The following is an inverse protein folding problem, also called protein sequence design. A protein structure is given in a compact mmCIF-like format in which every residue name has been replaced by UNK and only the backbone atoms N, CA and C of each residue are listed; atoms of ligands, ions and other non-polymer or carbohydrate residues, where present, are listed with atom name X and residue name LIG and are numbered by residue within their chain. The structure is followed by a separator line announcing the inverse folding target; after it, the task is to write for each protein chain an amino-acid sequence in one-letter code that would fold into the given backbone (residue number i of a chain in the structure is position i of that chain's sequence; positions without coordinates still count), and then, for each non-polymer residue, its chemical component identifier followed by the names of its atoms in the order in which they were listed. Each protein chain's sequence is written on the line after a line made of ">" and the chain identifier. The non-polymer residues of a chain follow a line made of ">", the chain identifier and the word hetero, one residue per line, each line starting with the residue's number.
data_IF_231277617845
#
_entry.id   IF_231277617845
#
_cell.length_a   1.000
_cell.length_b   1.000
_cell.length_c   1.000
_cell.angle_alpha   90.00
_cell.angle_beta   90.00
_cell.angle_gamma   90.00
#
_symmetry.space_group_name_H-M   'P 1'
#
loop_
_entity.id
_entity.type
_entity.pdbx_description
1 polymer ?
#
# COMPACT_ATOMS: atom_id res chain seq x y z
N UNK A 1 -20.68 17.87 24.12
CA UNK A 1 -20.78 16.26 23.78
C UNK A 1 -19.93 16.45 22.28
N UNK A 2 -19.31 15.57 21.74
CA UNK A 2 -18.53 15.64 20.45
C UNK A 2 -19.55 15.39 19.73
N UNK A 3 -19.85 16.00 18.22
CA UNK A 3 -20.93 15.52 17.61
C UNK A 3 -19.76 15.15 16.23
N UNK A 4 -20.11 13.83 15.99
CA UNK A 4 -19.80 13.21 14.89
C UNK A 4 -20.45 13.41 13.74
N UNK A 5 -19.51 14.83 13.15
CA UNK A 5 -20.60 15.34 11.62
C UNK A 5 -20.96 13.93 10.39
N UNK A 6 -19.54 13.29 10.24
CA UNK A 6 -19.37 11.75 9.25
C UNK A 6 -18.54 11.07 10.06
N UNK A 7 -18.87 9.75 9.63
CA UNK A 7 -18.64 8.20 10.04
C UNK A 7 -18.42 7.77 9.08
N UNK A 8 -17.53 6.85 8.61
CA UNK A 8 -17.60 5.93 7.50
C UNK A 8 -16.68 4.65 7.66
N UNK A 9 -16.74 3.87 7.27
CA UNK A 9 -16.01 2.02 7.50
C UNK A 9 -15.48 1.96 5.76
N UNK A 10 -13.98 2.24 5.75
CA UNK A 10 -13.49 2.09 4.83
C UNK A 10 -12.88 0.73 4.70
N UNK A 11 -12.87 -0.35 3.89
CA UNK A 11 -12.11 -2.04 3.41
C UNK A 11 -10.85 -1.07 2.83
N UNK A 12 -9.55 -0.83 2.88
CA UNK A 12 -8.57 -0.81 2.61
C UNK A 12 -7.86 -2.42 2.55
N UNK A 13 -7.46 -2.23 1.08
CA UNK A 13 -6.88 -3.31 0.29
C UNK A 13 -5.70 -3.13 -0.14
N UNK A 14 -4.27 -3.26 0.53
CA UNK A 14 -3.15 -2.56 -0.27
C UNK A 14 -2.71 -3.48 -1.41
N UNK A 15 -1.97 -2.74 -2.37
CA UNK A 15 -1.81 -4.10 -3.79
C UNK A 15 -0.92 -5.00 -2.68
N UNK A 16 -1.05 -6.14 -3.80
CA UNK A 16 0.49 -7.38 -3.52
C UNK A 16 1.52 -7.05 -3.88
N UNK A 17 2.75 -7.73 -3.38
CA UNK A 17 3.82 -7.41 -4.77
C UNK A 17 4.21 -8.49 -5.84
N UNK A 18 4.20 -8.50 -6.93
CA UNK A 18 4.22 -9.08 -7.72
C UNK A 18 5.50 -10.45 -7.75
N UNK A 19 5.50 -11.27 -7.98
CA UNK A 19 6.46 -12.40 -7.86
C UNK A 19 7.55 -12.52 -8.98
N UNK A 20 8.67 -12.57 -8.38
CA UNK A 20 9.81 -13.18 -9.08
C UNK A 20 9.93 -13.95 -9.67
N UNK A 21 11.04 -13.86 -10.89
CA UNK A 21 11.21 -14.68 -11.70
C UNK A 21 11.75 -15.68 -11.96
N UNK A 22 12.03 -17.04 -12.75
CA UNK A 22 13.10 -17.91 -12.18
C UNK A 22 13.45 -18.64 -13.70
N UNK A 23 13.75 -17.78 -14.00
CA UNK A 23 14.25 -17.45 -15.47
C UNK A 23 16.04 -17.80 -15.34
N UNK A 24 16.62 -18.41 -16.70
CA UNK A 24 18.03 -18.50 -16.96
C UNK A 24 18.45 -18.19 -18.39
N UNK A 25 19.38 -17.06 -18.44
CA UNK A 25 19.80 -16.67 -19.40
C UNK A 25 20.29 -17.68 -20.29
N UNK A 26 19.89 -17.49 -21.65
CA UNK A 26 20.56 -19.26 -22.75
C UNK A 26 20.51 -18.10 -23.80
N UNK A 27 22.06 -18.31 -24.43
CA UNK A 27 22.37 -17.82 -25.50
C UNK A 27 22.92 -19.18 -26.76
N UNK A 28 23.20 -18.98 -27.78
CA UNK A 28 22.71 -20.02 -28.77
C UNK A 28 24.34 -20.77 -28.53
N UNK A 29 25.02 -20.34 -28.26
CA UNK A 29 26.01 -20.91 -27.71
C UNK A 29 26.84 -21.19 -26.44
N UNK A 30 25.46 -20.52 -25.51
CA UNK A 30 25.63 -20.75 -23.48
C UNK A 30 24.49 -21.70 -23.65
N UNK A 31 24.19 -22.90 -23.50
CA UNK A 31 23.48 -23.05 -23.15
C UNK A 31 22.68 -23.25 -21.56
N UNK A 32 24.32 -23.00 -20.86
CA UNK A 32 24.48 -23.35 -19.22
C UNK A 32 24.55 -21.22 -18.52
N UNK A 33 23.49 -20.45 -19.34
CA UNK A 33 23.44 -19.00 -18.88
C UNK A 33 23.22 -18.90 -17.58
N UNK A 34 23.65 -17.88 -16.95
CA UNK A 34 22.99 -17.48 -15.45
C UNK A 34 21.97 -17.27 -15.02
N UNK A 35 21.49 -16.66 -14.30
CA UNK A 35 20.47 -17.02 -13.96
C UNK A 35 19.62 -15.51 -13.90
N UNK A 36 18.30 -15.21 -14.43
CA UNK A 36 18.00 -13.93 -14.71
C UNK A 36 16.71 -13.57 -15.00
N UNK A 37 16.37 -14.38 -13.85
CA UNK A 37 14.58 -13.24 -13.28
C UNK A 37 15.12 -12.09 -12.40
N UNK A 38 14.00 -11.36 -12.67
CA UNK A 38 13.91 -10.32 -11.83
C UNK A 38 13.02 -10.44 -11.07
N UNK A 39 12.97 -9.50 -10.09
CA UNK A 39 12.28 -9.31 -8.77
C UNK A 39 10.74 -8.47 -9.16
N UNK A 40 9.70 -9.09 -8.80
CA UNK A 40 8.74 -8.76 -8.26
C UNK A 40 8.52 -7.28 -8.21
N UNK A 41 7.26 -6.98 -8.36
CA UNK A 41 7.41 -5.07 -7.68
C UNK A 41 6.36 -4.78 -6.91
N UNK A 42 7.01 -3.80 -5.74
CA UNK A 42 6.09 -4.05 -4.54
C UNK A 42 4.46 -3.42 -4.93
N UNK A 43 3.44 -3.60 -3.99
CA UNK A 43 2.32 -3.70 -4.40
C UNK A 43 2.15 -2.32 -3.43
N UNK A 44 0.88 -1.73 -4.11
CA UNK A 44 0.67 0.00 -3.85
C UNK A 44 0.28 0.20 -2.42
N UNK A 45 0.38 0.81 -1.63
CA UNK A 45 -0.17 1.44 0.12
C UNK A 45 -1.71 2.49 -0.61
N UNK A 46 -1.89 2.63 0.42
CA UNK A 46 -2.84 3.39 0.78
C UNK A 46 -3.01 4.41 2.13
N UNK A 47 -2.90 5.32 1.14
CA UNK A 47 -2.48 6.11 2.27
C UNK A 47 -3.17 7.37 2.66
N UNK A 48 -3.77 8.07 3.68
CA UNK A 48 -4.49 9.00 3.86
C UNK A 48 -4.01 10.17 4.18
N UNK A 49 -4.47 11.19 3.34
CA UNK A 49 -3.61 12.59 3.74
C UNK A 49 -4.97 13.77 3.76
N UNK A 50 -4.49 14.34 4.22
CA UNK A 50 -4.92 15.94 5.06
C UNK A 50 -5.37 16.74 3.99
N UNK A 51 -6.73 16.93 3.49
CA UNK A 51 -6.62 17.98 2.41
C UNK A 51 -7.80 19.12 3.16
N UNK A 52 -7.10 20.14 3.10
CA UNK A 52 -8.31 21.32 3.76
C UNK A 52 -9.54 21.88 2.70
N UNK A 53 -9.38 21.60 1.81
CA UNK A 53 -10.31 21.60 0.74
C UNK A 53 -11.68 20.92 0.60
N UNK A 54 -11.22 19.18 0.85
CA UNK A 54 -12.44 18.23 1.05
C UNK A 54 -12.89 18.58 3.10
N UNK A 55 -14.91 18.73 2.29
CA UNK A 55 -15.05 18.80 3.99
C UNK A 55 -15.96 17.72 4.36
N UNK A 56 -15.98 16.70 3.49
CA UNK A 56 -16.86 15.53 4.21
C UNK A 56 -16.08 13.75 3.71
N UNK A 57 -16.33 13.17 4.62
CA UNK A 57 -16.29 12.08 3.84
C UNK A 57 -17.37 10.91 3.31
N UNK A 58 -18.27 11.76 3.01
CA UNK A 58 -19.41 11.61 2.10
C UNK A 58 -19.32 10.56 0.60
N UNK A 59 -18.09 10.81 0.26
CA UNK A 59 -18.07 10.01 -0.95
C UNK A 59 -17.49 8.46 -0.46
N UNK A 60 -16.66 8.07 0.36
CA UNK A 60 -16.53 6.90 0.84
C UNK A 60 -17.80 6.31 1.33
N UNK A 61 -18.55 6.96 1.69
CA UNK A 61 -19.79 6.44 2.42
C UNK A 61 -20.49 5.46 0.63
N UNK A 62 -20.53 6.27 -0.37
CA UNK A 62 -20.54 5.75 -1.76
C UNK A 62 -19.53 4.71 -2.13
N UNK A 63 -18.20 4.88 -1.38
CA UNK A 63 -17.19 3.96 -2.12
C UNK A 63 -16.18 3.35 -1.42
N UNK A 64 -16.96 2.83 -0.14
CA UNK A 64 -16.07 2.25 0.92
C UNK A 64 -14.96 1.34 0.62
N UNK A 65 -14.84 0.94 -0.21
CA UNK A 65 -13.86 -0.60 -0.84
C UNK A 65 -12.75 0.19 -1.66
N UNK A 66 -11.84 0.38 -1.31
CA UNK A 66 -10.30 0.63 -1.56
C UNK A 66 -9.37 0.02 -2.14
N UNK A 67 -8.97 0.05 -2.91
CA UNK A 67 -8.04 -1.20 -3.44
C UNK A 67 -6.91 -0.57 -4.63
N UNK A 68 -5.36 -0.50 -3.72
CA UNK A 68 -4.07 -0.01 -4.00
C UNK A 68 -3.99 -1.36 -5.55
N UNK A 69 -3.31 -1.07 -6.27
CA UNK A 69 -2.90 -1.87 -7.22
C UNK A 69 -1.64 -2.82 -6.90
N UNK A 70 -1.11 -4.06 -7.48
CA UNK A 70 -0.27 -5.15 -7.19
C UNK A 70 0.89 -4.69 -7.83
N UNK A 71 2.14 -5.10 -7.44
CA UNK A 71 3.13 -5.17 -8.17
C UNK A 71 3.04 -5.79 -9.11
N UNK A 72 3.84 -5.89 -10.33
CA UNK A 72 3.84 -6.74 -11.35
C UNK A 72 4.72 -7.47 -11.45
N UNK A 73 4.95 -8.67 -12.02
CA UNK A 73 5.57 -9.69 -12.00
C UNK A 73 6.93 -9.27 -12.70
N UNK A 74 8.67 -10.50 -11.80
CA UNK A 74 9.45 -10.25 -12.66
C UNK A 74 9.89 -10.77 -13.79
N UNK A 75 10.33 -10.90 -14.70
CA UNK A 75 10.48 -11.07 -15.66
C UNK A 75 12.08 -11.49 -16.37
N UNK A 76 12.78 -12.48 -17.40
CA UNK A 76 13.43 -12.90 -17.47
C UNK A 76 14.18 -11.53 -18.44
N UNK A 77 16.06 -11.94 -18.30
CA UNK A 77 16.74 -10.69 -18.78
C UNK A 77 16.55 -9.45 -17.37
N UNK A 78 16.80 -10.07 -16.29
CA UNK A 78 16.92 -9.26 -15.23
C UNK A 78 16.07 -7.99 -15.29
N UNK A 79 14.56 -7.77 -15.76
CA UNK A 79 13.65 -7.02 -15.67
C UNK A 79 12.87 -7.21 -14.75
N UNK A 80 12.97 -6.15 -13.31
CA UNK A 80 11.76 -6.26 -12.71
C UNK A 80 10.47 -6.22 -13.11
N UNK A 81 9.83 -6.19 -12.31
CA UNK A 81 8.00 -5.88 -12.69
C UNK A 81 8.12 -4.48 -11.65
N UNK A 82 7.05 -3.91 -12.56
CA UNK A 82 7.09 -2.37 -11.89
C UNK A 82 5.82 -2.62 -10.82
N UNK A 83 6.09 -1.66 -9.71
CA UNK A 83 5.56 -1.09 -8.55
C UNK A 83 4.32 -0.73 -9.25
N UNK A 84 3.38 -1.24 -7.86
CA UNK A 84 1.75 -0.79 -8.06
C UNK A 84 1.92 0.69 -7.21
N UNK A 85 0.98 1.77 -7.81
CA UNK A 85 1.13 2.84 -7.47
C UNK A 85 0.48 2.90 -5.94
N UNK A 86 0.60 4.09 -5.19
CA UNK A 86 0.59 4.29 -4.12
C UNK A 86 -1.04 5.27 -4.09
N UNK A 87 -2.27 4.77 -3.55
CA UNK A 87 -3.25 5.40 -3.68
C UNK A 87 -3.14 6.49 -2.51
N UNK A 88 -3.76 7.58 -3.06
CA UNK A 88 -3.88 8.48 -1.92
C UNK A 88 -5.18 8.95 -2.02
N UNK A 89 -5.89 9.17 -0.36
CA UNK A 89 -7.35 9.29 -0.31
C UNK A 89 -7.32 10.60 0.69
N UNK A 90 -7.90 11.70 0.19
CA UNK A 90 -8.28 12.86 0.68
C UNK A 90 -8.93 12.62 1.70
N UNK A 91 -9.07 12.83 3.28
CA UNK A 91 -9.73 13.18 4.11
C UNK A 91 -9.65 15.18 4.38
N UNK A 92 -10.91 14.74 5.23
CA UNK A 92 -11.21 16.75 5.89
C UNK A 92 -9.92 16.62 7.19
N UNK A 93 -9.53 18.02 7.34
CA UNK A 93 -8.57 18.22 8.53
C UNK A 93 -9.54 17.81 9.68
N UNK A 94 -8.65 17.45 10.63
CA UNK A 94 -9.57 16.43 11.88
C UNK A 94 -10.22 15.56 12.01
N UNK A 95 -9.45 14.63 10.84
CA UNK A 95 -10.34 13.38 10.93
C UNK A 95 -9.70 12.71 11.76
N UNK A 96 -10.51 11.48 12.26
CA UNK A 96 -9.67 10.61 13.45
C UNK A 96 -10.11 9.02 12.77
N UNK A 97 -8.82 8.26 12.52
CA UNK A 97 -8.47 7.35 11.69
C UNK A 97 -8.77 5.52 13.46
N UNK A 98 -9.76 5.14 13.71
CA UNK A 98 -9.92 3.66 14.14
C UNK A 98 -9.59 2.76 14.10
N UNK A 99 -9.11 1.45 14.53
CA UNK A 99 -8.91 0.47 14.04
C UNK A 99 -9.95 -0.48 14.18
N UNK A 100 -9.44 -1.81 13.63
CA UNK A 100 -11.14 -2.71 13.70
C UNK A 100 -11.67 -2.63 14.97
N UNK A 101 -11.18 -2.64 15.99
CA UNK A 101 -11.43 -2.86 17.30
C UNK A 101 -12.35 -1.56 17.94
N UNK A 102 -11.90 -0.46 17.12
CA UNK A 102 -12.34 1.11 17.96
C UNK A 102 -11.07 1.77 18.43
N UNK A 103 -9.65 1.09 17.83
CA UNK A 103 -8.90 1.99 18.46
C UNK A 103 -8.28 3.11 17.77
N UNK A 104 -7.77 4.02 18.61
CA UNK A 104 -8.06 5.17 17.65
C UNK A 104 -6.12 5.33 17.74
N UNK A 105 -6.02 5.16 16.32
CA UNK A 105 -4.57 5.03 16.03
C UNK A 105 -3.81 6.05 15.06
N UNK A 106 -4.70 7.22 14.80
CA UNK A 106 -4.76 8.65 14.11
C UNK A 106 -5.82 10.01 14.36
N UNK A 107 -4.47 10.68 14.76
CA UNK A 107 -5.69 12.14 14.63
C UNK A 107 -5.27 12.67 13.42
N UNK A 108 -5.92 13.25 12.58
CA UNK A 108 -4.99 14.09 11.24
C UNK A 108 -5.44 15.26 11.48
N UNK A 109 -4.60 16.23 11.81
CA UNK A 109 -4.62 17.87 11.91
C UNK A 109 -3.55 18.00 11.08
N UNK A 110 -3.52 19.32 10.12
CA UNK A 110 -2.92 19.83 8.90
C UNK A 110 -2.99 19.27 7.93
N UNK A 111 -2.82 20.51 7.08
CA UNK A 111 -2.50 20.25 5.64
C UNK A 111 -1.42 19.58 5.40
N UNK A 112 -2.06 18.14 4.82
CA UNK A 112 -0.81 17.04 4.05
C UNK A 112 -0.48 16.11 4.77
N UNK A 113 -0.85 16.40 6.42
CA UNK A 113 -0.44 15.50 7.09
C UNK A 113 -1.23 13.98 6.70
N UNK A 114 -0.02 12.93 6.36
CA UNK A 114 -0.21 11.45 5.96
C UNK A 114 -0.26 10.80 6.98
N UNK A 115 -1.16 9.59 6.92
CA UNK A 115 -1.64 8.21 7.66
C UNK A 115 -1.16 7.16 6.57
N UNK A 116 0.02 6.18 6.40
CA UNK A 116 -0.51 4.83 6.31
C UNK A 116 -1.58 3.88 6.77
N UNK A 117 -2.52 3.62 5.51
CA UNK A 117 -3.63 3.38 6.10
C UNK A 117 -3.65 1.04 5.57
N UNK A 118 -2.81 1.38 4.99
CA UNK A 118 -2.60 -0.17 4.84
C UNK A 118 -1.17 -0.32 3.56
N UNK A 119 -0.31 -0.96 4.12
CA UNK A 119 0.89 -1.40 3.41
C UNK A 119 0.92 -2.20 2.48
N UNK A 120 1.26 -1.94 1.37
CA UNK A 120 1.69 -2.82 -0.12
C UNK A 120 2.62 -3.55 0.15
N UNK A 121 2.55 -5.03 -0.46
CA UNK A 121 3.10 -6.09 -0.32
C UNK A 121 4.47 -6.21 -0.64
N UNK A 122 5.42 -6.93 -0.14
CA UNK A 122 6.65 -6.84 -1.23
C UNK A 122 6.79 -7.76 -2.25
N UNK A 123 7.70 -7.68 -2.89
CA UNK A 123 7.73 -8.15 -4.26
C UNK A 123 8.78 -9.03 -3.82
N UNK A 124 8.47 -10.29 -4.63
CA UNK A 124 9.35 -11.48 -4.56
C UNK A 124 10.63 -11.10 -5.30
N UNK A 125 11.44 -12.04 -4.65
CA UNK A 125 13.27 -11.88 -5.20
C UNK A 125 12.99 -12.96 -6.73
N UNK A 126 13.59 -12.85 -7.81
CA UNK A 126 13.50 -13.35 -8.63
C UNK A 126 14.99 -14.12 -8.44
N UNK A 127 15.31 -15.20 -9.12
CA UNK A 127 16.54 -15.86 -9.14
C UNK A 127 17.89 -15.39 -9.49
N UNK A 128 17.46 -14.39 -10.43
CA UNK A 128 19.01 -13.82 -9.98
C UNK A 128 19.79 -13.05 -8.94
N UNK A 129 18.20 -12.32 -8.20
CA UNK A 129 19.36 -11.89 -6.73
C UNK A 129 18.92 -12.74 -5.58
N UNK A 130 18.73 -14.36 -5.91
CA UNK A 130 19.20 -15.27 -4.71
C UNK A 130 20.03 -16.40 -5.24
N UNK A 131 20.76 -16.14 -6.38
CA UNK A 131 21.67 -16.73 -6.98
C UNK A 131 23.12 -16.53 -5.86
N UNK A 132 23.76 -17.58 -5.31
CA UNK A 132 24.31 -17.13 -4.25
C UNK A 132 26.19 -18.03 -4.56
N UNK A 133 27.10 -17.82 -3.66
CA UNK A 133 28.40 -19.28 -4.54
C UNK A 133 28.26 -20.13 -4.59
N UNK A 134 27.21 -20.71 -3.59
CA UNK A 134 27.16 -22.01 -3.49
C UNK A 134 25.73 -22.71 -4.83
N UNK A 135 24.83 -21.47 -5.20
CA UNK A 135 24.17 -21.71 -5.55
C UNK A 135 23.55 -20.44 -6.92
N UNK A 136 24.26 -21.37 -8.22
CA UNK A 136 24.51 -19.69 -9.00
C UNK A 136 23.60 -19.98 -10.13
N UNK A 137 22.05 -21.09 -9.99
CA UNK A 137 21.35 -20.64 -10.71
C UNK A 137 20.13 -21.33 -9.84
N UNK A 138 19.14 -20.92 -8.71
CA UNK A 138 18.62 -21.40 -8.30
C UNK A 138 17.01 -21.36 -9.38
N UNK A 139 16.49 -22.64 -9.21
CA UNK A 139 15.86 -23.16 -9.82
C UNK A 139 14.10 -22.40 -9.29
N UNK A 140 14.32 -21.58 -7.95
CA UNK A 140 13.26 -21.12 -7.78
C UNK A 140 13.31 -19.31 -7.65
N UNK A 141 12.46 -18.65 -7.48
CA UNK A 141 11.91 -17.75 -7.18
C UNK A 141 10.92 -17.68 -6.01
N UNK A 142 11.04 -16.38 -5.38
CA UNK A 142 10.24 -16.10 -4.10
C UNK A 142 8.60 -15.42 -4.63
N UNK A 143 7.92 -15.86 -4.30
CA UNK A 143 6.25 -15.06 -4.57
C UNK A 143 6.65 -13.58 -3.97
N UNK A 144 5.20 -12.95 -4.34
CA UNK A 144 5.24 -11.38 -3.94
C UNK A 144 4.54 -11.89 -2.59
N UNK A 145 4.63 -10.83 -1.65
CA UNK A 145 4.03 -10.74 -0.36
C UNK A 145 2.76 -10.46 -0.48
N UNK A 146 1.19 -10.74 0.38
CA UNK A 146 0.27 -10.14 0.14
C UNK A 146 0.20 -8.65 0.88
N UNK A 147 -0.98 -7.78 -0.20
CA UNK A 147 -0.96 -6.51 0.97
C UNK A 147 -1.50 -6.42 1.99
N UNK A 148 -1.69 -5.71 2.85
CA UNK A 148 -2.23 -5.23 3.89
C UNK A 148 -3.62 -4.97 3.81
N UNK A 149 -4.45 -5.84 4.77
CA UNK A 149 -5.78 -5.32 4.54
C UNK A 149 -6.63 -5.31 5.66
N UNK A 150 -6.83 -3.93 6.32
CA UNK A 150 -7.53 -3.36 7.07
C UNK A 150 -9.04 -2.63 6.52
N UNK A 151 -9.93 -2.83 7.73
CA UNK A 151 -10.93 -2.51 8.21
C UNK A 151 -10.56 -1.08 8.55
N UNK A 152 -10.92 0.05 8.58
CA UNK A 152 -10.67 0.92 9.17
C UNK A 152 -12.17 2.43 9.41
N UNK A 153 -12.30 2.59 10.49
CA UNK A 153 -13.46 3.59 10.46
C UNK A 153 -12.98 5.06 10.68
N UNK A 154 -13.44 5.98 9.64
CA UNK A 154 -12.47 7.87 10.00
C UNK A 154 -14.27 8.55 10.35
N UNK A 155 -13.64 9.27 11.53
CA UNK A 155 -15.07 9.92 12.11
C UNK A 155 -14.30 11.01 11.94
N UNK A 156 -15.43 12.25 11.78
CA UNK A 156 -14.71 13.28 11.59
C UNK A 156 -16.21 14.06 12.67
N UNK A 157 -15.33 14.87 13.99
CA UNK A 157 -16.55 15.70 14.60
C UNK A 157 -16.36 16.90 13.97
N UNK A 158 -17.27 17.53 14.12
CA UNK A 158 -17.48 19.53 14.54
C UNK A 158 -17.16 20.12 15.04
N UNK A 159 -17.35 19.19 16.66
CA UNK A 159 -16.59 20.08 17.75
C UNK A 159 -15.18 20.24 18.02
N UNK A 160 -14.67 18.90 17.07
CA UNK A 160 -13.59 18.93 17.07
C UNK A 160 -12.58 20.18 16.22
N UNK A 161 -13.13 20.82 15.08
CA UNK A 161 -13.24 21.96 14.86
C UNK A 161 -13.02 22.81 15.91
N UNK A 162 -13.73 23.93 16.91
CA UNK A 162 -14.52 24.40 17.22
C UNK A 162 -13.06 23.86 18.62
N UNK A 163 -12.71 23.28 19.64
CA UNK A 163 -11.84 22.86 19.93
C UNK A 163 -10.53 23.45 19.60
N UNK A 164 -10.56 23.21 18.15
CA UNK A 164 -8.76 23.68 18.20
C UNK A 164 -8.66 24.82 17.92
N UNK A 165 -10.04 26.04 18.06
CA UNK A 165 -9.61 27.21 17.67
C UNK A 165 -10.11 27.77 18.81
N UNK A 166 -10.57 27.33 19.81
CA UNK A 166 -11.33 28.01 21.46
C UNK A 166 -9.60 28.00 22.06
N UNK A 167 -9.36 29.51 22.49
CA UNK A 167 -8.68 29.44 23.45
C UNK A 167 -8.42 29.09 24.53
N UNK A 168 -7.62 28.07 25.03
CA UNK A 168 -7.54 27.65 25.98
C UNK A 168 -8.03 28.76 27.46
#
# INVERSE_FOLDING_TARGET
>A
MPRFVDRVVIYARAGSGGNGCASVHREKFKPLGGPDGGNGGRGGSIVFVVDPAVHTLLDYHFRPHITAPSGKQGMGNNRDGSAGADLEIKVPDGTVVLDENGRLLADLVGAGTRFEAAAGGRGGLGNAALASRARKAPGFALLGEPGQSRDLTLERSEEHTSELQSPA
#
